data_IF_341212469140
#
_entry.id   IF_341212469140
#
_cell.length_a   1.000
_cell.length_b   1.000
_cell.length_c   1.000
_cell.angle_alpha   90.00
_cell.angle_beta   90.00
_cell.angle_gamma   90.00
#
_symmetry.space_group_name_H-M   'P 1'
#
loop_
_entity.id
_entity.type
_entity.pdbx_description
1 polymer ?
#
# COMPACT_ATOMS: atom_id res chain seq x y z
N UNK A 1 14.88 -27.73 -1.66
CA UNK A 1 13.75 -26.46 -0.39
C UNK A 1 13.55 -27.20 0.30
N UNK A 2 13.66 -26.37 1.18
CA UNK A 2 12.88 -26.87 2.83
C UNK A 2 11.43 -26.17 2.57
N UNK A 3 10.07 -27.13 2.88
CA UNK A 3 9.14 -26.56 2.80
C UNK A 3 8.74 -26.00 4.68
N UNK A 4 9.00 -25.07 5.03
CA UNK A 4 8.36 -24.67 6.15
C UNK A 4 6.69 -24.10 5.96
N UNK A 5 5.84 -25.26 6.79
CA UNK A 5 4.58 -25.09 6.95
C UNK A 5 3.98 -24.34 8.26
N UNK A 6 4.62 -23.48 8.65
CA UNK A 6 4.12 -22.01 9.38
C UNK A 6 3.02 -21.19 8.46
N UNK A 7 1.61 -21.44 9.55
CA UNK A 7 1.04 -20.03 9.07
C UNK A 7 1.53 -18.65 9.36
N UNK A 8 2.03 -18.08 8.92
CA UNK A 8 2.71 -16.72 9.47
C UNK A 8 4.00 -16.33 8.73
N UNK A 9 4.67 -17.43 8.47
CA UNK A 9 6.45 -17.13 8.30
C UNK A 9 5.94 -16.63 6.58
N UNK A 10 7.11 -14.88 6.84
CA UNK A 10 6.91 -14.10 5.55
C UNK A 10 8.63 -14.44 5.04
N UNK A 11 9.34 -13.77 6.06
CA UNK A 11 10.89 -13.86 5.51
C UNK A 11 11.55 -13.50 7.00
N UNK A 12 12.65 -13.72 7.15
CA UNK A 12 13.45 -13.61 8.33
C UNK A 12 15.36 -13.12 7.32
N UNK A 13 15.62 -12.20 8.05
CA UNK A 13 17.24 -11.81 7.80
C UNK A 13 17.80 -12.26 9.13
N UNK A 14 18.77 -12.59 8.77
CA UNK A 14 20.04 -13.28 9.36
C UNK A 14 21.22 -12.53 9.62
N UNK A 15 21.47 -11.43 10.51
CA UNK A 15 22.56 -10.44 10.32
C UNK A 15 24.09 -11.25 10.72
N UNK A 16 25.14 -12.09 9.77
CA UNK A 16 26.05 -12.60 9.76
C UNK A 16 27.83 -11.79 10.03
N UNK A 17 28.74 -12.32 10.17
CA UNK A 17 29.96 -11.81 10.57
C UNK A 17 30.48 -11.12 9.40
N UNK A 18 30.34 -12.18 8.44
CA UNK A 18 30.53 -12.05 7.10
C UNK A 18 29.61 -12.31 5.67
N UNK A 19 28.61 -12.55 6.23
CA UNK A 19 27.66 -12.91 5.20
C UNK A 19 26.13 -12.62 6.10
N UNK A 20 25.60 -11.75 5.47
CA UNK A 20 24.09 -11.52 5.70
C UNK A 20 23.41 -12.66 4.95
N UNK A 21 22.29 -13.13 5.65
CA UNK A 21 21.27 -14.14 4.90
C UNK A 21 20.13 -13.68 5.06
N UNK A 22 19.26 -13.46 3.94
CA UNK A 22 17.70 -13.44 4.22
C UNK A 22 17.04 -14.83 3.66
N UNK A 23 16.17 -15.22 4.03
CA UNK A 23 15.71 -16.97 3.32
C UNK A 23 13.98 -15.93 3.48
N UNK A 24 13.84 -16.65 2.49
CA UNK A 24 11.73 -16.09 2.19
C UNK A 24 10.76 -17.37 2.00
N UNK A 25 10.12 -17.16 2.13
CA UNK A 25 8.72 -18.33 2.35
C UNK A 25 8.28 -18.89 0.78
N UNK A 26 8.85 -19.79 0.19
CA UNK A 26 8.68 -19.66 -1.35
C UNK A 26 7.58 -20.23 -1.81
N UNK A 27 6.28 -20.33 -0.80
CA UNK A 27 4.93 -20.72 -1.26
C UNK A 27 3.99 -19.14 -1.15
N UNK A 28 5.03 -18.22 -0.82
CA UNK A 28 4.03 -16.77 -1.31
C UNK A 28 4.63 -16.59 -3.03
N UNK A 29 3.01 -15.61 -3.74
CA UNK A 29 3.76 -15.40 -4.48
C UNK A 29 4.83 -14.34 -5.20
N UNK A 30 5.35 -14.27 -6.09
CA UNK A 30 6.39 -13.67 -6.76
C UNK A 30 6.34 -12.06 -6.34
N UNK A 31 5.26 -11.65 -6.05
CA UNK A 31 4.84 -10.08 -6.25
C UNK A 31 5.25 -10.08 -4.30
N UNK A 32 4.74 -11.12 -3.71
CA UNK A 32 4.84 -11.30 -2.00
C UNK A 32 6.19 -11.51 -1.53
N UNK A 33 7.06 -11.89 -2.44
CA UNK A 33 8.56 -12.63 -1.91
C UNK A 33 9.42 -11.20 -2.50
N UNK A 34 8.88 -10.37 -3.25
CA UNK A 34 9.45 -9.19 -3.16
C UNK A 34 9.18 -8.06 -2.67
N UNK A 35 8.46 -8.02 -2.04
CA UNK A 35 7.99 -6.82 -0.64
C UNK A 35 8.75 -7.55 0.32
N UNK A 36 8.45 -9.10 1.19
CA UNK A 36 9.01 -9.39 1.65
C UNK A 36 11.21 -9.13 1.90
N UNK A 37 11.25 -9.73 0.43
CA UNK A 37 12.54 -9.85 0.43
C UNK A 37 12.97 -8.24 0.85
N UNK A 38 12.60 -6.86 0.43
CA UNK A 38 12.78 -5.65 0.62
C UNK A 38 12.38 -5.31 1.72
N UNK A 39 11.62 -6.16 2.39
CA UNK A 39 10.88 -5.57 4.05
C UNK A 39 12.87 -6.41 4.76
N UNK A 40 13.14 -7.43 4.85
CA UNK A 40 14.24 -7.82 5.21
C UNK A 40 15.49 -7.09 4.76
N UNK A 41 15.79 -6.90 3.58
CA UNK A 41 16.93 -6.08 3.07
C UNK A 41 16.62 -4.81 4.30
N UNK A 42 15.76 -4.00 4.33
CA UNK A 42 15.72 -2.74 5.32
C UNK A 42 16.34 -2.95 6.58
N UNK A 43 15.60 -4.46 7.39
CA UNK A 43 16.08 -4.75 8.71
C UNK A 43 18.08 -4.89 8.70
N UNK A 44 18.40 -5.91 7.74
CA UNK A 44 19.97 -5.40 7.59
C UNK A 44 20.59 -4.41 6.82
N UNK A 45 20.28 -3.92 6.65
CA UNK A 45 21.26 -2.01 6.24
C UNK A 45 20.79 -1.49 7.21
N UNK A 46 19.65 -0.99 7.91
CA UNK A 46 19.23 -0.64 8.86
C UNK A 46 18.98 -0.25 10.42
N UNK A 47 18.49 -1.91 10.52
CA UNK A 47 18.53 -2.02 11.73
C UNK A 47 19.00 -3.31 12.76
N UNK A 48 20.12 -3.68 11.72
CA UNK A 48 21.20 -4.67 11.99
C UNK A 48 21.72 -4.58 13.72
N UNK A 49 22.03 -3.33 13.90
CA UNK A 49 22.64 -3.13 15.57
C UNK A 49 21.71 -2.69 16.78
N UNK A 50 20.73 -2.80 16.09
CA UNK A 50 19.35 -2.26 17.07
C UNK A 50 18.42 -3.71 17.61
N UNK A 51 19.33 -4.99 17.38
CA UNK A 51 18.17 -6.15 17.61
C UNK A 51 19.36 -7.52 17.89
N UNK A 52 19.24 -7.49 19.00
CA UNK A 52 20.65 -8.71 19.50
C UNK A 52 19.89 -10.36 18.64
N UNK A 53 20.35 -10.29 17.37
CA UNK A 53 20.24 -11.41 16.55
C UNK A 53 19.01 -11.51 15.45
N UNK A 54 18.14 -12.65 14.95
CA UNK A 54 17.90 -12.86 14.02
C UNK A 54 16.05 -12.05 14.08
N UNK A 55 16.03 -11.31 12.56
CA UNK A 55 14.81 -10.40 12.20
C UNK A 55 13.81 -12.07 11.95
N UNK A 56 12.79 -12.11 12.18
CA UNK A 56 11.75 -13.04 12.23
C UNK A 56 10.68 -12.00 12.31
N UNK A 57 10.09 -11.98 10.62
CA UNK A 57 8.36 -10.94 11.00
C UNK A 57 7.09 -11.92 11.81
N UNK A 58 7.06 -10.92 12.40
CA UNK A 58 5.37 -11.37 13.32
C UNK A 58 5.77 -11.88 14.52
N UNK A 59 7.34 -11.81 15.11
CA UNK A 59 7.60 -12.31 16.57
C UNK A 59 7.29 -11.17 17.79
N UNK A 60 6.85 -11.40 18.94
CA UNK A 60 5.56 -10.61 19.53
C UNK A 60 6.81 -9.48 20.60
N UNK A 61 7.84 -9.68 20.07
CA UNK A 61 9.09 -8.70 20.81
C UNK A 61 9.50 -8.15 19.46
N UNK A 62 9.29 -7.57 18.36
CA UNK A 62 9.60 -6.67 17.79
C UNK A 62 9.59 -5.27 17.83
N UNK A 63 10.13 -3.66 17.61
CA UNK A 63 9.75 -2.75 17.97
C UNK A 63 8.94 -2.20 16.41
N UNK A 64 7.57 -1.90 16.80
CA UNK A 64 6.86 -1.50 16.05
C UNK A 64 6.90 -0.14 15.10
N UNK A 65 8.51 0.48 15.87
CA UNK A 65 8.81 1.73 14.44
C UNK A 65 9.70 0.84 13.71
N UNK A 66 10.51 -0.06 13.73
CA UNK A 66 11.59 -0.31 13.22
C UNK A 66 10.81 -1.64 11.99
N UNK A 67 9.64 -2.31 12.32
CA UNK A 67 8.62 -2.73 11.56
C UNK A 67 7.75 -1.93 10.18
N UNK A 68 7.49 -0.85 11.47
CA UNK A 68 6.71 0.07 10.07
C UNK A 68 7.69 1.25 9.49
N UNK A 69 9.23 1.14 9.51
CA UNK A 69 10.56 1.55 8.58
C UNK A 69 10.83 0.58 7.89
N UNK A 70 10.53 -1.02 8.28
CA UNK A 70 11.18 -1.71 6.78
C UNK A 70 10.05 -1.82 6.04
N UNK A 71 8.22 -1.92 6.70
CA UNK A 71 7.73 -1.58 5.29
C UNK A 71 7.63 -0.77 4.42
N UNK A 72 7.60 0.77 5.15
CA UNK A 72 8.24 1.93 4.45
C UNK A 72 9.22 1.75 3.06
N UNK A 73 10.26 1.40 3.84
CA UNK A 73 11.46 1.06 2.90
C UNK A 73 11.33 0.27 1.88
N UNK A 74 10.62 -1.27 2.35
CA UNK A 74 10.28 -2.08 1.19
C UNK A 74 8.81 -1.76 0.11
N UNK A 75 8.44 -0.38 0.57
CA UNK A 75 7.27 -0.23 -0.54
C UNK A 75 8.17 1.06 -1.09
N UNK A 76 9.40 1.75 -0.50
CA UNK A 76 10.12 2.62 -1.21
C UNK A 76 11.34 2.03 -2.25
N UNK A 77 12.02 1.25 -2.06
CA UNK A 77 12.61 -0.05 -2.78
C UNK A 77 12.03 -0.66 -4.27
N UNK A 78 10.51 -1.08 -3.91
CA UNK A 78 9.72 -1.93 -4.61
C UNK A 78 8.76 -0.65 -5.79
N UNK A 79 8.33 0.57 -5.10
CA UNK A 79 7.64 1.67 -5.86
C UNK A 79 8.47 3.51 -5.43
N UNK A 80 9.58 3.41 -6.25
CA UNK A 80 9.96 4.54 -5.80
C UNK A 80 9.43 5.95 -5.66
N UNK A 81 9.00 6.93 -4.93
CA UNK A 81 8.03 7.74 -4.96
C UNK A 81 8.67 8.54 -6.28
N UNK A 82 10.34 8.75 -6.85
CA UNK A 82 10.79 9.14 -8.07
C UNK A 82 10.22 8.84 -9.19
N UNK A 83 9.61 7.53 -9.06
CA UNK A 83 9.36 7.04 -10.19
C UNK A 83 7.36 7.07 -10.38
N UNK A 84 6.72 6.98 -9.20
CA UNK A 84 5.36 7.07 -8.66
C UNK A 84 5.28 8.45 -9.15
N UNK A 85 5.53 9.28 -8.95
CA UNK A 85 4.73 10.73 -9.00
C UNK A 85 4.79 10.99 -10.39
N UNK A 86 5.55 10.58 -11.15
CA UNK A 86 5.81 11.23 -12.75
C UNK A 86 4.08 10.27 -13.17
N UNK A 87 4.65 9.18 -13.02
CA UNK A 87 3.43 8.05 -13.25
C UNK A 87 1.65 8.54 -12.98
N UNK A 88 1.55 9.19 -11.85
CA UNK A 88 0.02 9.93 -11.41
C UNK A 88 0.01 10.62 -11.51
N UNK A 89 1.05 12.04 -11.88
CA UNK A 89 0.88 13.14 -12.88
C UNK A 89 0.17 12.61 -14.70
N UNK A 90 1.19 12.10 -15.07
CA UNK A 90 0.73 11.63 -16.45
C UNK A 90 -0.67 10.84 -16.60
N UNK A 91 -1.20 9.96 -15.58
CA UNK A 91 -2.53 9.64 -16.42
C UNK A 91 -3.62 10.48 -15.44
N UNK A 92 -3.39 11.28 -14.05
CA UNK A 92 -4.42 12.00 -13.63
C UNK A 92 -5.39 12.80 -13.79
N UNK A 93 -5.56 13.27 -15.12
CA UNK A 93 -6.93 13.19 -15.63
C UNK A 93 -7.78 11.97 -16.28
N UNK A 94 -6.56 11.29 -16.13
CA UNK A 94 -7.53 10.04 -17.11
C UNK A 94 -8.33 9.44 -15.67
N UNK A 95 -7.83 9.45 -14.17
CA UNK A 95 -8.55 8.73 -13.60
C UNK A 95 -9.57 9.44 -12.83
N UNK A 96 -10.99 9.49 -13.82
CA UNK A 96 -11.62 10.02 -13.35
C UNK A 96 -13.31 9.52 -13.17
N UNK A 97 -13.22 7.62 -13.13
CA UNK A 97 -14.01 6.63 -12.86
C UNK A 97 -13.45 6.02 -11.78
N UNK A 98 -14.54 4.98 -11.05
CA UNK A 98 -13.71 4.27 -10.17
C UNK A 98 -13.33 3.13 -10.95
N UNK A 99 -13.84 2.49 -12.21
CA UNK A 99 -12.60 1.41 -12.66
C UNK A 99 -11.61 1.88 -13.31
N UNK A 100 -10.94 3.01 -13.65
CA UNK A 100 -10.43 3.61 -14.46
C UNK A 100 -9.04 3.81 -13.38
N UNK A 101 -9.51 3.95 -11.98
CA UNK A 101 -8.58 3.92 -10.80
C UNK A 101 -8.22 2.51 -10.13
N UNK A 102 -9.27 1.90 -10.49
CA UNK A 102 -8.68 0.44 -9.93
C UNK A 102 -8.08 -0.14 -10.76
N UNK A 103 -8.37 -0.13 -12.48
CA UNK A 103 -7.35 -0.15 -13.51
C UNK A 103 -6.22 -0.26 -13.30
N UNK A 104 -5.93 1.25 -13.09
CA UNK A 104 -4.58 1.72 -12.66
C UNK A 104 -4.20 1.36 -11.72
N UNK A 105 -4.35 0.88 -10.53
CA UNK A 105 -3.61 0.73 -9.51
C UNK A 105 -3.14 -0.42 -9.70
N UNK A 106 -4.71 -1.59 -10.85
CA UNK A 106 -3.71 -3.33 -10.97
C UNK A 106 -1.88 -3.40 -12.26
N UNK A 107 -2.40 -2.09 -12.89
CA UNK A 107 -1.90 -1.52 -13.88
C UNK A 107 0.08 -1.12 -13.03
N UNK A 108 -0.10 -0.59 -11.94
CA UNK A 108 0.88 0.03 -10.51
C UNK A 108 1.68 -1.24 -10.54
N UNK A 109 0.57 -2.18 -9.96
CA UNK A 109 0.87 -4.03 -8.86
C UNK A 109 1.85 -4.40 -9.82
N UNK A 110 1.40 -4.79 -11.09
CA UNK A 110 2.05 -5.23 -12.05
C UNK A 110 3.36 -5.08 -12.65
N UNK A 111 3.11 -3.68 -12.91
CA UNK A 111 4.69 -2.26 -13.36
C UNK A 111 6.11 -2.66 -12.52
N UNK A 112 5.47 -2.50 -11.00
CA UNK A 112 6.34 -2.47 -9.56
C UNK A 112 6.45 -4.03 -8.89
N UNK A 113 5.88 -4.78 -9.35
CA UNK A 113 5.81 -6.53 -9.68
C UNK A 113 5.82 -6.08 -7.02
N UNK A 114 4.23 -5.48 -6.96
CA UNK A 114 4.44 -4.91 -5.84
C UNK A 114 2.68 -5.86 -5.52
N UNK A 115 2.61 -6.26 -4.08
CA UNK A 115 1.17 -6.94 -4.05
C UNK A 115 0.21 -5.59 -4.24
N UNK A 116 -1.44 -5.40 -4.76
CA UNK A 116 -2.00 -4.47 -4.35
C UNK A 116 -2.22 -4.23 -3.14
N UNK A 117 -1.92 -4.29 -2.08
CA UNK A 117 -2.16 -3.91 -0.70
C UNK A 117 -1.12 -3.36 -0.59
N UNK A 118 0.20 -3.40 -0.83
CA UNK A 118 0.85 -2.23 -0.71
C UNK A 118 0.95 -1.20 -1.69
N UNK A 119 0.37 -0.77 -2.79
CA UNK A 119 0.12 0.23 -3.53
C UNK A 119 -1.01 0.76 -3.10
N UNK A 120 -2.09 0.05 -2.95
CA UNK A 120 -2.79 0.96 -2.09
C UNK A 120 -2.18 2.04 -0.97
N UNK A 121 -1.63 1.20 0.03
CA UNK A 121 -0.72 1.55 1.34
C UNK A 121 -0.04 2.92 0.75
N UNK A 122 0.80 3.14 -0.31
CA UNK A 122 1.77 3.87 -0.91
C UNK A 122 1.25 4.28 -1.37
N UNK A 123 0.14 4.71 -1.95
CA UNK A 123 -0.69 5.75 -2.52
C UNK A 123 -0.99 6.55 -1.82
N UNK A 124 -1.80 6.50 -0.35
CA UNK A 124 -2.04 6.64 0.56
C UNK A 124 -1.04 7.63 1.50
N UNK A 125 0.33 6.56 1.59
CA UNK A 125 1.17 7.34 1.95
C UNK A 125 1.39 8.62 1.57
N UNK A 126 2.05 8.44 0.38
CA UNK A 126 2.81 9.53 -0.45
C UNK A 126 2.04 10.47 -1.02
N UNK A 127 0.33 10.56 -0.07
CA UNK A 127 -1.01 11.92 -1.00
C UNK A 127 -0.58 13.57 -0.51
N UNK A 128 0.60 13.22 0.05
CA UNK A 128 1.20 15.09 0.12
C UNK A 128 1.89 15.09 -0.77
N UNK A 129 2.90 14.76 -1.05
CA UNK A 129 3.93 14.12 -1.75
C UNK A 129 3.26 14.07 -3.33
N UNK A 130 2.30 13.99 -3.81
CA UNK A 130 1.65 13.59 -4.75
C UNK A 130 1.02 14.87 -5.28
N UNK A 131 0.33 15.39 -3.93
CA UNK A 131 -0.35 16.41 -4.11
C UNK A 131 0.51 17.95 -4.34
N UNK A 132 1.98 18.08 -3.76
CA UNK A 132 2.97 18.77 -4.21
C UNK A 132 3.66 18.27 -5.41
N UNK A 133 3.42 17.62 -6.41
CA UNK A 133 4.02 17.49 -7.21
C UNK A 133 2.84 17.56 -8.61
N UNK A 134 1.61 17.35 -8.15
CA UNK A 134 0.32 17.35 -9.24
C UNK A 134 0.32 19.21 -9.16
N UNK A 135 0.65 19.86 -8.11
CA UNK A 135 0.63 21.30 -7.59
C UNK A 135 2.13 21.89 -8.37
N UNK A 136 3.02 21.39 -9.59
CA UNK A 136 3.95 21.86 -10.03
C UNK A 136 5.76 22.04 -8.56
N UNK A 137 5.60 21.07 -7.89
CA UNK A 137 6.75 21.05 -7.29
C UNK A 137 7.42 19.84 -7.87
N UNK A 138 8.95 20.53 -8.17
CA UNK A 138 10.06 19.43 -8.95
C UNK A 138 10.54 18.12 -7.65
N UNK A 139 10.52 17.17 -8.38
CA UNK A 139 10.97 16.21 -7.63
C UNK A 139 12.45 15.81 -6.94
N UNK A 140 12.73 17.43 -7.20
CA UNK A 140 13.93 17.29 -6.15
C UNK A 140 13.43 18.47 -4.60
N UNK A 141 12.70 18.79 -4.74
CA UNK A 141 12.27 19.79 -3.69
C UNK A 141 10.70 19.58 -3.17
N UNK A 142 10.77 18.20 -3.52
CA UNK A 142 9.10 17.57 -2.81
C UNK A 142 9.42 17.66 -1.03
N UNK A 143 8.77 17.86 -0.34
CA UNK A 143 9.28 17.74 1.41
C UNK A 143 8.06 16.07 1.27
N UNK A 144 9.23 15.63 1.93
CA UNK A 144 8.45 13.92 2.63
C UNK A 144 8.36 14.49 3.99
N UNK A 145 6.66 13.99 4.09
CA UNK A 145 6.33 14.46 5.74
C UNK A 145 5.59 13.14 6.10
N UNK A 146 5.69 12.53 7.44
CA UNK A 146 4.82 11.65 7.97
C UNK A 146 3.42 12.32 8.07
N UNK A 147 2.06 11.21 8.14
CA UNK A 147 0.92 11.56 8.76
C UNK A 147 1.02 12.69 9.87
N UNK A 148 1.56 12.01 10.99
CA UNK A 148 1.81 12.88 12.06
C UNK A 148 2.34 14.23 11.78
N UNK A 149 3.37 14.44 11.11
CA UNK A 149 3.82 15.74 10.84
C UNK A 149 2.64 16.81 9.77
N UNK A 150 2.06 16.15 8.74
CA UNK A 150 1.04 16.67 8.12
C UNK A 150 -0.26 17.42 8.91
N UNK A 151 -0.56 16.39 10.13
CA UNK A 151 -1.50 16.25 10.84
C UNK A 151 -1.25 17.65 11.52
N UNK A 152 -0.10 18.25 12.12
CA UNK A 152 0.20 18.89 13.00
C UNK A 152 0.74 20.31 12.68
N UNK A 153 0.44 20.47 10.99
CA UNK A 153 0.72 21.46 10.42
C UNK A 153 -0.76 21.87 9.73
N UNK A 154 -1.67 20.66 9.90
CA UNK A 154 -2.89 21.09 9.22
C UNK A 154 -3.52 21.11 8.08
N UNK A 155 -2.11 20.07 7.32
CA UNK A 155 -2.66 19.76 6.25
C UNK A 155 -3.46 18.52 5.86
N UNK A 156 -4.16 18.96 4.93
CA UNK A 156 -5.36 17.86 4.59
C UNK A 156 -5.90 17.88 3.04
N UNK A 157 -4.69 16.67 2.61
CA UNK A 157 -4.90 16.26 1.25
C UNK A 157 -5.52 15.17 0.96
N UNK A 158 -6.55 14.67 0.47
CA UNK A 158 -6.84 13.58 -0.35
C UNK A 158 -6.16 12.61 -1.14
N UNK A 159 -5.87 11.18 -0.64
CA UNK A 159 -4.93 9.78 -1.73
C UNK A 159 -6.19 9.76 -2.79
N UNK A 160 -5.57 9.04 -4.01
CA UNK A 160 -6.13 8.71 -4.92
C UNK A 160 -7.12 7.45 -4.64
N UNK A 161 -6.49 6.96 -2.77
CA UNK A 161 -7.99 5.52 -2.70
C UNK A 161 -9.20 6.73 -1.79
N UNK A 162 -9.09 7.56 -1.53
CA UNK A 162 -10.20 8.59 -1.03
C UNK A 162 -10.84 9.15 -1.95
N UNK A 163 -10.39 9.17 -3.19
CA UNK A 163 -10.80 9.57 -4.77
C UNK A 163 -11.50 8.55 -4.88
N UNK A 164 -11.09 7.43 -5.18
CA UNK A 164 -11.46 6.37 -5.52
C UNK A 164 -13.11 5.82 -4.61
N UNK A 165 -13.22 6.22 -3.33
CA UNK A 165 -14.15 5.61 -2.55
C UNK A 165 -15.04 6.32 -2.93
N UNK A 166 -14.49 7.72 -2.96
CA UNK A 166 -16.18 8.44 -3.84
C UNK A 166 -16.67 8.62 -4.40
N UNK A 167 -15.68 8.38 -5.58
CA UNK A 167 -16.25 7.84 -6.82
C UNK A 167 -17.13 6.59 -6.88
N UNK A 168 -16.78 5.27 -6.49
CA UNK A 168 -17.28 4.23 -6.54
C UNK A 168 -18.29 4.11 -5.64
N UNK A 169 -18.90 5.34 -4.03
CA UNK A 169 -19.84 5.26 -3.79
C UNK A 169 -21.23 6.08 -4.40
N UNK A 170 -20.56 7.31 -5.16
CA UNK A 170 -21.43 8.35 -5.73
C UNK A 170 -22.07 6.97 -7.56
N UNK A 171 -20.83 6.31 -7.86
CA UNK A 171 -21.74 5.65 -9.14
C UNK A 171 -22.72 4.15 -8.67
N UNK A 172 -22.58 4.22 -7.35
CA UNK A 172 -23.37 3.08 -6.80
C UNK A 172 -24.54 3.36 -6.60
N UNK A 173 -24.34 4.80 -5.94
CA UNK A 173 -25.71 5.03 -5.60
C UNK A 173 -26.71 5.93 -7.18
N UNK A 174 -26.04 6.14 -7.92
CA UNK A 174 -26.91 6.10 -9.24
C UNK A 174 -27.14 5.15 -9.83
N UNK A 175 -26.78 4.10 -9.86
CA UNK A 175 -27.23 2.85 -10.28
C UNK A 175 -28.51 2.13 -9.62
N UNK A 176 -28.26 2.84 -8.04
CA UNK A 176 -29.68 2.51 -6.86
C UNK A 176 -31.00 3.68 -7.22
N UNK A 177 -30.54 4.32 -7.51
CA UNK A 177 -31.55 5.55 -8.39
C UNK A 177 -32.31 4.85 -9.17
N UNK A 178 -31.52 4.22 -10.59
CA UNK A 178 -31.83 4.02 -11.84
C UNK A 178 -32.58 2.61 -11.90
N UNK A 179 -32.08 1.87 -10.90
CA UNK A 179 -33.30 0.65 -10.44
C UNK A 179 -35.22 1.39 -10.61
N UNK A 180 -35.75 0.28 -11.72
CA UNK A 180 -37.11 0.69 -11.13
C UNK A 180 -37.73 0.27 -10.18
N UNK A 181 -38.44 1.11 -9.30
CA UNK A 181 -39.18 0.63 -7.83
C UNK A 181 -39.94 -1.02 -8.72
N UNK A 182 -39.51 -1.69 -8.01
CA UNK A 182 -40.71 -2.64 -8.37
C UNK A 182 -41.67 -3.01 -7.22
N UNK A 183 -42.67 -1.63 -7.33
CA UNK A 183 -43.84 -2.25 -6.68
C UNK A 183 -44.43 -3.78 -6.31
N UNK A 184 -43.48 -4.98 -5.63
CA UNK A 184 -44.77 -5.76 -5.06
C UNK A 184 -44.76 -5.36 -3.57
N UNK A 185 -46.18 -4.68 -3.62
CA UNK A 185 -47.22 -4.82 -2.60
C UNK A 185 -47.06 -6.13 -2.00
N UNK A 186 -47.21 -6.48 -0.74
CA UNK A 186 -47.22 -7.42 -0.24
C UNK A 186 -48.46 -7.52 -0.06
N UNK A 187 -49.88 -8.85 -0.30
CA UNK A 187 -51.13 -8.75 -0.37
C UNK A 187 -51.25 -8.61 1.23
N UNK A 188 -51.82 -7.64 1.85
CA UNK A 188 -53.21 -7.39 2.59
C UNK A 188 -53.83 -8.79 3.09
N UNK A 189 -53.45 -9.33 3.58
CA UNK A 189 -53.82 -10.61 4.43
C UNK A 189 -53.48 -10.45 5.76
N UNK A 190 -54.69 -10.63 6.47
CA UNK A 190 -54.54 -10.79 7.92
C UNK A 190 -53.59 -10.25 9.11
N UNK A 191 -54.05 -9.48 9.90
CA UNK A 191 -54.41 -9.82 11.80
C UNK A 191 -55.50 -8.77 11.72
N UNK A 192 -56.88 -8.93 11.63
CA UNK A 192 -58.25 -8.48 12.62
C UNK A 192 -57.44 -9.90 13.87
#
# INVERSE_FOLDING_TARGET
>A
MHNFKTIGFCGAAFPGDKKDTIILNSNRSPKQLNFDCGHEIIHLIKHKEQVDGTFTCFEKKQNSFLEWEANEGSAELLMPYRELLPILKLNWDYLNSSSKIYEFKEALSQKFMAPPATVEIRISNLKYETYQYLNGVDLDNIEILSNKQQKSRGICVESLNDIHKTLQAREEFKIFIQKPITKSNPPLEAII
#
